data_IF_020696854412
#
_entry.id   IF_020696854412
#
_cell.length_a   1.000
_cell.length_b   1.000
_cell.length_c   1.000
_cell.angle_alpha   90.00
_cell.angle_beta   90.00
_cell.angle_gamma   90.00
#
_symmetry.space_group_name_H-M   'P 1'
#
loop_
_entity.id
_entity.type
_entity.pdbx_description
1 polymer ?
#
# COMPACT_ATOMS: atom_id res chain seq x y z
N UNK A 1 -0.32 20.70 -4.79
CA UNK A 1 0.02 19.09 -5.12
C UNK A 1 -1.01 18.46 -5.21
N UNK A 2 -0.53 17.37 -5.89
CA UNK A 2 -1.85 16.75 -6.48
C UNK A 2 -2.29 15.51 -5.26
N UNK A 3 -1.09 14.90 -3.95
CA UNK A 3 -1.24 14.25 -3.04
C UNK A 3 -0.88 14.64 -2.05
N UNK A 4 -1.73 14.87 -0.84
CA UNK A 4 -1.10 15.28 0.42
C UNK A 4 -1.58 14.84 1.64
N UNK A 5 -1.27 14.71 2.53
CA UNK A 5 -1.60 14.16 4.22
C UNK A 5 -2.17 15.44 4.74
N UNK A 6 -2.94 14.98 5.43
CA UNK A 6 -3.73 15.49 6.59
C UNK A 6 -2.44 15.38 7.79
N UNK A 7 -2.44 16.40 8.32
CA UNK A 7 -1.51 16.38 9.73
C UNK A 7 -2.37 16.04 11.01
N UNK A 8 -2.95 16.24 11.55
CA UNK A 8 -4.36 15.71 12.04
C UNK A 8 -4.82 14.23 11.50
N UNK A 9 -4.71 13.32 11.88
CA UNK A 9 -5.49 11.64 11.39
C UNK A 9 -4.56 11.47 10.60
N UNK A 10 -3.84 11.75 9.78
CA UNK A 10 -2.71 10.85 8.79
C UNK A 10 -1.51 10.83 9.11
N UNK A 11 -0.57 12.19 9.18
CA UNK A 11 0.61 11.89 9.62
C UNK A 11 1.44 11.87 10.80
N UNK A 12 0.32 12.31 11.75
CA UNK A 12 0.72 11.97 13.21
C UNK A 12 0.02 10.60 13.70
N UNK A 13 -1.20 9.75 12.98
CA UNK A 13 -1.18 8.22 13.23
C UNK A 13 -0.11 7.44 12.68
N UNK A 14 -0.19 7.96 11.79
CA UNK A 14 1.05 6.94 11.23
C UNK A 14 2.44 6.10 11.82
N UNK A 15 2.96 8.07 12.49
CA UNK A 15 3.92 8.18 13.12
C UNK A 15 3.59 7.38 14.44
N UNK A 16 2.68 7.88 15.22
CA UNK A 16 2.14 6.99 16.45
C UNK A 16 2.19 5.83 16.53
N UNK A 17 0.92 5.19 15.33
CA UNK A 17 0.83 3.39 15.29
C UNK A 17 2.59 2.89 14.82
N UNK A 18 3.62 3.66 14.21
CA UNK A 18 4.43 2.78 13.97
C UNK A 18 5.63 2.88 15.15
N UNK A 19 5.29 3.91 15.91
CA UNK A 19 6.24 3.89 17.45
C UNK A 19 5.65 2.88 18.09
N UNK A 20 4.28 2.66 18.37
CA UNK A 20 3.47 1.66 19.45
C UNK A 20 4.26 0.59 18.89
N UNK A 21 3.64 0.19 17.38
CA UNK A 21 3.87 -1.30 17.01
C UNK A 21 5.77 -1.73 17.62
N UNK A 22 6.02 -0.49 17.67
CA UNK A 22 8.10 -0.88 17.75
C UNK A 22 8.33 -1.10 19.31
N UNK A 23 7.64 -0.47 19.86
CA UNK A 23 8.24 -0.01 21.44
C UNK A 23 7.67 -0.83 22.80
N UNK A 24 5.78 -1.29 21.93
CA UNK A 24 4.83 -1.51 22.96
C UNK A 24 4.65 -3.15 22.71
N UNK A 25 5.18 -4.38 23.57
CA UNK A 25 4.83 -5.66 22.91
C UNK A 25 3.69 -5.65 23.97
N UNK A 26 3.21 -6.32 22.69
CA UNK A 26 1.52 -6.94 23.12
C UNK A 26 1.07 -7.61 24.27
N UNK A 27 2.82 -8.58 24.56
CA UNK A 27 2.52 -9.54 25.74
C UNK A 27 2.28 -8.77 26.79
N UNK A 28 2.97 -7.52 27.09
CA UNK A 28 3.48 -6.92 27.85
C UNK A 28 2.19 -6.02 28.15
N UNK A 29 2.17 -5.12 27.35
CA UNK A 29 1.19 -4.08 26.99
C UNK A 29 0.10 -3.77 26.30
N UNK A 30 -0.48 -4.93 25.82
CA UNK A 30 -1.65 -5.20 24.74
C UNK A 30 -2.83 -4.33 25.77
N UNK A 31 -2.86 -4.60 26.88
CA UNK A 31 -4.16 -4.27 27.72
C UNK A 31 -3.72 -2.36 27.77
N UNK A 32 -3.21 -1.75 27.21
CA UNK A 32 -2.95 -0.16 27.47
C UNK A 32 -3.47 0.39 26.45
N UNK A 33 -4.92 1.15 26.39
CA UNK A 33 -5.51 1.43 25.50
C UNK A 33 -4.99 2.63 24.47
N UNK A 34 -4.91 2.63 23.40
CA UNK A 34 -4.75 3.95 22.53
C UNK A 34 -5.34 5.25 22.89
N UNK A 35 -4.17 6.09 23.65
CA UNK A 35 -5.65 7.05 23.46
C UNK A 35 -4.15 8.17 23.89
N UNK A 36 -4.71 9.35 24.26
CA UNK A 36 -4.00 10.76 24.28
C UNK A 36 -2.76 10.66 25.28
N UNK A 37 -2.75 9.82 25.81
CA UNK A 37 -1.87 9.39 27.03
C UNK A 37 -0.45 9.22 26.74
N UNK A 38 -0.34 7.97 25.88
CA UNK A 38 0.70 7.35 24.97
C UNK A 38 0.77 7.92 23.73
N UNK A 39 -0.09 9.56 23.33
CA UNK A 39 1.17 9.96 22.18
C UNK A 39 1.62 11.30 22.96
N UNK A 40 1.18 11.82 24.07
CA UNK A 40 1.76 13.15 24.77
C UNK A 40 3.34 13.24 24.73
N UNK A 41 4.11 12.37 25.07
CA UNK A 41 5.93 11.96 24.89
C UNK A 41 6.07 12.39 23.40
N UNK A 42 5.39 12.47 22.50
CA UNK A 42 5.97 12.44 21.16
C UNK A 42 5.39 13.70 20.45
N UNK A 43 6.43 14.56 20.06
CA UNK A 43 5.86 15.87 19.32
C UNK A 43 6.44 15.63 18.37
N UNK A 44 5.19 16.47 17.47
CA UNK A 44 5.51 15.98 15.26
C UNK A 44 4.99 17.35 14.98
N UNK A 45 5.66 17.57 14.00
CA UNK A 45 6.13 19.02 13.31
C UNK A 45 6.29 18.37 11.90
N UNK A 46 5.87 19.38 11.08
CA UNK A 46 5.14 20.02 9.97
C UNK A 46 5.50 21.05 9.30
N UNK A 47 6.22 21.63 8.53
CA UNK A 47 5.85 22.99 7.58
C UNK A 47 4.78 23.09 7.30
N UNK A 48 4.08 23.99 7.26
CA UNK A 48 2.67 24.26 6.69
C UNK A 48 2.98 24.65 5.47
N UNK A 49 2.22 24.49 4.46
CA UNK A 49 2.15 23.81 2.95
C UNK A 49 2.99 22.88 2.42
N UNK A 50 3.29 21.69 3.30
CA UNK A 50 4.02 20.79 2.51
C UNK A 50 3.37 19.74 2.43
N UNK A 51 3.81 18.64 2.05
CA UNK A 51 2.80 17.32 1.53
C UNK A 51 2.58 16.76 2.85
N UNK A 52 2.83 16.92 4.24
CA UNK A 52 2.74 16.37 5.52
C UNK A 52 1.51 17.57 6.24
N UNK A 53 1.62 18.47 6.19
CA UNK A 53 0.77 19.61 6.98
C UNK A 53 0.34 20.75 5.41
N UNK A 54 -1.03 20.36 4.17
CA UNK A 54 -1.32 21.05 3.44
C UNK A 54 -2.19 22.13 3.83
N UNK A 55 -2.17 23.67 3.52
CA UNK A 55 -3.11 24.45 3.72
C UNK A 55 -4.29 23.96 2.95
N UNK A 56 -5.79 24.74 3.46
CA UNK A 56 -6.55 24.01 2.68
C UNK A 56 -6.68 25.32 1.70
N UNK A 57 -7.48 25.12 0.63
CA UNK A 57 -7.81 23.48 0.12
C UNK A 57 -7.23 22.78 -0.43
N UNK A 58 -7.00 21.63 0.13
CA UNK A 58 -6.13 20.31 -0.74
C UNK A 58 -6.45 19.18 -0.63
N UNK A 59 -6.27 18.37 -1.82
CA UNK A 59 -6.81 17.09 -2.22
C UNK A 59 -5.79 16.10 -1.52
N UNK A 60 -6.76 15.35 -0.61
CA UNK A 60 -6.38 14.39 0.52
C UNK A 60 -6.75 12.91 0.53
N UNK A 61 -7.69 12.87 -0.80
CA UNK A 61 -8.37 11.56 -0.92
C UNK A 61 -7.37 10.45 -1.29
N UNK A 62 -6.26 10.33 -1.54
CA UNK A 62 -5.23 9.54 -1.99
C UNK A 62 -4.35 9.82 -0.89
N UNK A 63 -4.26 9.78 0.50
CA UNK A 63 -3.45 10.19 1.51
C UNK A 63 -2.68 8.58 2.25
N UNK A 64 -3.60 7.59 1.97
CA UNK A 64 -3.41 5.71 2.21
C UNK A 64 -1.79 5.81 1.82
N UNK A 65 -1.13 6.03 0.43
CA UNK A 65 -0.05 5.17 -0.10
C UNK A 65 1.13 6.66 0.78
N UNK A 66 1.09 7.71 0.70
CA UNK A 66 1.89 8.26 1.47
C UNK A 66 1.88 7.75 2.96
N UNK A 67 0.90 7.80 3.72
CA UNK A 67 0.60 7.83 4.90
C UNK A 67 1.23 6.15 5.56
N UNK A 68 1.28 5.55 4.69
CA UNK A 68 2.03 4.16 4.54
C UNK A 68 3.40 4.17 4.00
N UNK A 69 4.24 4.79 3.02
CA UNK A 69 5.57 4.95 3.39
C UNK A 69 6.16 5.88 4.39
N UNK A 70 5.11 6.65 5.22
CA UNK A 70 5.54 7.95 6.02
C UNK A 70 5.74 6.10 7.25
N UNK A 71 5.05 5.69 7.41
CA UNK A 71 4.92 4.39 8.87
C UNK A 71 6.29 3.69 8.26
N UNK A 72 6.74 3.38 6.78
CA UNK A 72 7.87 2.87 6.50
C UNK A 72 8.93 3.27 7.00
N UNK A 73 8.99 5.05 6.18
CA UNK A 73 10.31 6.01 6.70
C UNK A 73 10.38 6.14 8.18
N UNK A 74 9.57 5.96 9.14
CA UNK A 74 9.66 5.67 10.57
C UNK A 74 10.33 4.21 11.53
N UNK A 75 9.74 2.92 10.43
CA UNK A 75 10.53 2.25 10.62
C UNK A 75 11.84 2.28 10.62
N UNK A 76 12.17 2.58 9.51
CA UNK A 76 13.54 2.58 9.05
C UNK A 76 14.29 4.07 9.66
N UNK A 77 14.07 4.76 10.18
CA UNK A 77 14.51 5.53 11.20
C UNK A 77 14.64 5.03 12.36
N UNK A 78 14.05 4.21 12.95
CA UNK A 78 13.93 3.17 14.20
C UNK A 78 15.05 2.07 14.25
N UNK A 79 15.60 2.01 12.89
CA UNK A 79 16.08 0.64 12.58
C UNK A 79 17.81 1.09 13.50
N UNK A 80 17.55 2.28 13.42
CA UNK A 80 19.48 2.84 13.47
C UNK A 80 19.19 2.42 15.42
N UNK A 81 18.03 2.67 15.91
CA UNK A 81 17.81 2.73 17.78
C UNK A 81 17.52 1.40 18.39
N UNK A 82 16.77 0.71 17.51
CA UNK A 82 15.70 -0.64 17.77
C UNK A 82 16.13 -1.56 16.75
N UNK A 83 16.96 -1.78 16.17
CA UNK A 83 17.17 -2.83 15.29
C UNK A 83 16.81 -4.33 15.13
N UNK A 84 16.76 -4.66 16.13
CA UNK A 84 15.90 -5.61 16.51
C UNK A 84 14.15 -6.26 16.48
N UNK A 85 13.96 -4.66 16.88
CA UNK A 85 12.10 -4.50 16.82
C UNK A 85 11.74 -4.09 15.69
N UNK A 86 12.07 -3.71 14.33
CA UNK A 86 11.99 -3.53 13.45
C UNK A 86 12.04 -4.45 12.31
N UNK A 87 10.91 -4.38 11.32
CA UNK A 87 11.43 -4.83 9.78
C UNK A 87 12.30 -4.09 8.95
N UNK A 88 12.65 -5.42 8.24
CA UNK A 88 13.67 -4.59 6.33
C UNK A 88 12.23 -3.95 5.52
N UNK A 89 11.88 -3.03 4.76
CA UNK A 89 10.70 -2.10 4.10
C UNK A 89 9.99 -2.95 3.74
N UNK A 90 8.38 -2.04 3.78
CA UNK A 90 7.02 -2.97 3.53
C UNK A 90 7.06 -2.99 2.21
N UNK A 91 6.10 -3.40 1.54
CA UNK A 91 6.31 -3.55 0.06
C UNK A 91 4.76 -2.38 0.32
N UNK A 92 4.88 -1.38 -1.05
CA UNK A 92 3.90 -0.46 -1.01
C UNK A 92 2.37 -0.82 -1.56
N UNK A 93 1.58 -0.10 -0.89
CA UNK A 93 0.09 -0.12 -0.91
C UNK A 93 -0.27 0.49 -2.41
N UNK A 94 -1.47 0.25 -3.05
CA UNK A 94 -1.81 0.60 -3.97
C UNK A 94 -3.28 0.62 -3.92
N UNK A 95 -3.86 1.33 -4.90
CA UNK A 95 -5.46 1.64 -4.85
C UNK A 95 -5.66 1.89 -5.99
N UNK A 96 -6.46 0.81 -6.44
CA UNK A 96 -6.71 0.78 -8.31
C UNK A 96 -8.43 0.77 -7.84
N UNK A 97 -9.22 1.82 -8.37
CA UNK A 97 -10.49 1.94 -8.58
C UNK A 97 -11.04 1.95 -9.67
N UNK A 98 -11.78 0.62 -10.20
CA UNK A 98 -12.74 0.21 -10.80
C UNK A 98 -14.12 1.39 -10.96
N UNK A 99 -14.40 1.75 -12.32
CA UNK A 99 -15.68 2.36 -12.41
C UNK A 99 -16.33 2.41 -13.74
N UNK A 100 -18.13 1.92 -13.76
CA UNK A 100 -18.29 1.41 -15.05
C UNK A 100 -19.99 1.83 -15.22
N UNK A 101 -20.75 1.38 -16.08
CA UNK A 101 -22.12 1.35 -15.88
C UNK A 101 -22.48 2.61 -16.67
N UNK A 102 -24.66 3.08 -16.68
CA UNK A 102 -24.73 3.68 -17.64
C UNK A 102 -25.34 4.50 -16.88
N UNK A 103 -26.09 5.57 -16.66
CA UNK A 103 -26.38 6.52 -15.85
C UNK A 103 -27.38 6.19 -14.96
N UNK A 104 -28.26 4.90 -14.81
CA UNK A 104 -29.17 4.36 -14.14
C UNK A 104 -28.83 3.26 -13.62
N UNK A 105 -27.48 3.37 -13.93
CA UNK A 105 -26.23 2.01 -13.38
C UNK A 105 -25.49 2.00 -13.47
N UNK A 106 -24.92 3.00 -12.25
CA UNK A 106 -23.46 3.23 -12.06
C UNK A 106 -23.01 2.76 -11.07
N UNK A 107 -22.09 1.55 -11.52
CA UNK A 107 -20.71 1.05 -10.17
C UNK A 107 -19.87 1.82 -10.05
N UNK A 108 -19.21 1.62 -8.98
CA UNK A 108 -17.07 1.67 -8.45
C UNK A 108 -17.11 0.81 -7.50
N UNK A 109 -16.05 0.35 -7.77
CA UNK A 109 -15.27 -0.46 -6.79
C UNK A 109 -13.80 -0.26 -6.83
N UNK A 110 -13.58 -0.13 -5.62
CA UNK A 110 -11.99 0.05 -5.04
C UNK A 110 -11.53 -1.19 -4.96
N UNK A 111 -10.35 -1.87 -5.17
CA UNK A 111 -9.53 -3.01 -4.74
C UNK A 111 -8.04 -2.02 -4.18
N UNK A 112 -7.95 -2.74 -2.77
CA UNK A 112 -6.61 -2.32 -1.98
C UNK A 112 -5.46 -3.62 -2.30
N UNK A 113 -4.35 -3.17 -3.17
CA UNK A 113 -3.59 -4.08 -3.02
C UNK A 113 -2.22 -3.97 -2.42
N UNK A 114 -2.16 -5.03 -1.39
CA UNK A 114 -1.05 -5.12 -0.53
C UNK A 114 0.26 -5.65 -1.04
N UNK A 115 1.23 -5.45 -0.46
CA UNK A 115 2.37 -5.76 -0.52
C UNK A 115 2.70 -6.76 0.28
N UNK A 116 3.72 -6.37 1.44
CA UNK A 116 4.30 -7.76 1.77
C UNK A 116 5.02 -6.92 3.04
N UNK A 117 5.96 -7.77 4.02
CA UNK A 117 6.75 -7.15 5.37
C UNK A 117 8.10 -7.56 4.82
N UNK A 118 8.78 -6.87 5.15
CA UNK A 118 10.56 -6.99 5.24
C UNK A 118 10.63 -8.33 6.18
N UNK A 119 11.63 -8.72 5.89
CA UNK A 119 12.54 -9.92 6.90
C UNK A 119 12.80 -9.00 8.14
N UNK A 120 12.68 -9.87 9.14
CA UNK A 120 13.08 -8.65 10.92
C UNK A 120 13.90 -10.08 11.63
N UNK A 121 14.57 -9.05 12.59
CA UNK A 121 14.87 -10.14 13.60
C UNK A 121 14.60 -11.50 14.04
N UNK A 122 15.04 -12.76 13.57
CA UNK A 122 14.38 -14.01 14.12
C UNK A 122 12.95 -14.69 13.17
N UNK A 123 13.00 -13.63 12.39
CA UNK A 123 11.94 -14.30 11.26
C UNK A 123 12.17 -13.67 9.47
N UNK A 124 11.66 -14.53 8.81
CA UNK A 124 11.50 -14.08 7.43
C UNK A 124 9.87 -12.92 7.46
N UNK A 125 10.05 -12.38 6.35
CA UNK A 125 8.98 -11.38 5.93
C UNK A 125 7.50 -12.50 5.43
N UNK A 126 6.42 -11.25 5.84
CA UNK A 126 5.41 -12.12 5.38
C UNK A 126 4.78 -12.22 4.21
N UNK A 127 4.59 -13.07 3.43
CA UNK A 127 3.77 -12.71 2.47
C UNK A 127 2.81 -12.52 1.80
N UNK A 128 2.22 -11.41 0.80
CA UNK A 128 0.72 -11.29 0.68
C UNK A 128 -0.04 -10.49 2.03
N UNK A 129 0.66 -10.11 2.75
CA UNK A 129 -0.26 -9.30 3.43
C UNK A 129 -0.42 -7.47 4.11
N UNK A 130 -1.18 -7.55 4.58
CA UNK A 130 -1.60 -5.78 4.53
C UNK A 130 -0.07 -5.41 5.29
N UNK A 131 0.07 -3.70 5.12
CA UNK A 131 0.88 -3.33 5.66
C UNK A 131 0.48 -2.08 7.24
N UNK A 132 1.59 -2.49 8.18
CA UNK A 132 1.34 -1.50 9.06
C UNK A 132 0.51 -0.05 9.23
N UNK A 133 0.05 0.30 8.18
CA UNK A 133 -1.38 1.46 8.07
C UNK A 133 -2.50 1.23 7.35
N UNK A 134 -2.29 0.02 7.34
CA UNK A 134 -4.10 -0.21 6.70
C UNK A 134 -4.49 -1.30 7.54
N UNK A 135 -4.98 -2.14 7.54
CA UNK A 135 -5.66 -3.51 8.01
C UNK A 135 -7.28 -3.82 7.11
N UNK A 136 -6.87 -4.06 6.52
CA UNK A 136 -7.62 -5.04 5.55
C UNK A 136 -7.87 -5.86 5.22
N UNK A 137 -8.71 -6.35 4.39
CA UNK A 137 -8.89 -7.46 3.96
C UNK A 137 -9.24 -7.97 2.59
N UNK A 138 -8.44 -8.88 1.96
CA UNK A 138 -9.41 -8.76 0.37
C UNK A 138 -10.88 -8.69 0.30
N UNK A 139 -11.15 -8.46 -0.41
CA UNK A 139 -12.29 -8.94 -1.15
C UNK A 139 -12.52 -10.47 -1.85
N UNK A 140 -13.23 -10.92 -1.38
CA UNK A 140 -13.44 -12.34 -1.84
C UNK A 140 -14.00 -12.61 -3.99
N UNK A 141 -13.07 -13.01 -4.55
CA UNK A 141 -13.13 -13.42 -5.86
C UNK A 141 -14.56 -13.35 -6.12
N UNK A 142 -15.53 -14.13 -5.57
CA UNK A 142 -16.91 -14.92 -5.97
C UNK A 142 -17.46 -13.16 -5.95
N UNK A 143 -17.29 -12.49 -4.71
CA UNK A 143 -18.38 -11.12 -4.43
C UNK A 143 -18.19 -9.99 -5.64
N UNK A 144 -16.84 -9.82 -6.38
CA UNK A 144 -16.29 -9.39 -7.05
C UNK A 144 -16.70 -9.64 -8.71
N UNK A 145 -16.93 -10.87 -8.53
CA UNK A 145 -17.26 -11.19 -10.25
C UNK A 145 -18.87 -11.35 -9.99
N UNK A 146 -20.03 -11.82 -8.98
CA UNK A 146 -21.51 -11.85 -9.20
C UNK A 146 -22.22 -10.42 -8.85
N UNK A 147 -21.18 -9.24 -8.72
CA UNK A 147 -21.63 -8.40 -8.12
C UNK A 147 -21.25 -6.93 -9.55
N UNK A 148 -19.73 -7.08 -10.26
CA UNK A 148 -19.59 -6.36 -10.79
C UNK A 148 -19.14 -6.92 -12.24
N UNK A 149 -19.22 -6.12 -13.28
CA UNK A 149 -18.94 -6.51 -14.59
C UNK A 149 -17.22 -6.59 -14.97
N UNK A 150 -16.62 -7.27 -13.41
CA UNK A 150 -15.27 -7.14 -14.09
C UNK A 150 -14.64 -9.02 -13.80
N UNK A 151 -13.46 -9.54 -13.81
CA UNK A 151 -13.36 -10.63 -14.06
C UNK A 151 -11.84 -11.40 -13.10
N UNK A 152 -11.78 -11.99 -11.91
CA UNK A 152 -10.31 -12.26 -11.46
C UNK A 152 -9.29 -13.27 -12.11
N UNK A 153 -8.35 -12.68 -13.80
CA UNK A 153 -7.81 -13.91 -14.20
C UNK A 153 -6.85 -14.39 -13.33
N UNK A 154 -6.40 -13.50 -12.43
CA UNK A 154 -5.32 -14.18 -11.28
C UNK A 154 -4.61 -13.51 -10.20
N UNK A 155 -4.51 -14.49 -9.04
CA UNK A 155 -4.69 -13.83 -8.07
C UNK A 155 -3.58 -14.85 -7.03
N UNK A 156 -2.49 -14.53 -6.98
CA UNK A 156 -1.49 -15.16 -6.52
C UNK A 156 -0.01 -14.30 -5.94
N UNK A 157 0.94 -15.24 -5.48
CA UNK A 157 1.95 -14.57 -5.20
C UNK A 157 3.16 -14.06 -6.11
N UNK A 158 3.58 -12.96 -6.53
CA UNK A 158 4.59 -12.76 -7.25
C UNK A 158 6.09 -13.14 -7.12
N UNK A 159 6.04 -14.29 -8.60
CA UNK A 159 7.45 -14.71 -8.09
C UNK A 159 8.90 -13.47 -9.03
N UNK A 160 8.97 -12.77 -7.65
CA UNK A 160 9.98 -11.79 -7.61
C UNK A 160 11.07 -11.85 -6.88
N UNK A 161 11.64 -11.38 -7.16
CA UNK A 161 12.71 -10.82 -5.96
C UNK A 161 12.33 -10.29 -4.69
N UNK A 162 12.09 -10.87 -3.60
CA UNK A 162 11.59 -10.67 -2.08
C UNK A 162 12.72 -9.88 -1.22
N UNK A 163 13.43 -9.94 -1.87
CA UNK A 163 14.63 -9.49 -1.04
C UNK A 163 15.64 -10.58 -0.09
N UNK A 164 16.41 -10.93 -0.56
CA UNK A 164 17.55 -12.29 -0.09
C UNK A 164 18.21 -11.52 1.31
N UNK A 165 18.51 -12.12 2.21
CA UNK A 165 19.22 -11.88 3.95
C UNK A 165 19.30 -13.29 4.80
N UNK A 166 19.53 -12.71 5.53
CA UNK A 166 19.63 -14.00 6.61
C UNK A 166 18.29 -14.31 7.07
N UNK A 167 17.13 -13.08 7.01
CA UNK A 167 16.06 -13.29 6.99
C UNK A 167 15.45 -12.64 5.31
N UNK A 168 14.77 -13.68 4.82
CA UNK A 168 14.35 -13.18 3.18
C UNK A 168 12.97 -11.91 3.48
N UNK A 169 12.78 -11.20 2.63
CA UNK A 169 11.52 -10.23 2.43
C UNK A 169 10.20 -11.53 2.17
N UNK A 170 9.28 -10.53 2.50
CA UNK A 170 7.86 -11.48 1.78
C UNK A 170 7.63 -11.14 0.64
N UNK A 171 6.84 -12.11 -0.35
CA UNK A 171 6.29 -11.76 -1.63
C UNK A 171 5.12 -11.38 -1.77
N UNK A 172 5.21 -10.08 -2.78
CA UNK A 172 4.17 -8.94 -2.85
C UNK A 172 2.82 -10.47 -4.01
N UNK A 173 1.99 -9.77 -4.25
CA UNK A 173 0.77 -10.46 -4.85
C UNK A 173 0.93 -9.94 -6.57
N UNK A 174 0.38 -10.98 -7.37
CA UNK A 174 -0.24 -10.44 -8.74
C UNK A 174 -1.19 -10.57 -8.72
N UNK A 175 -2.37 -9.78 -9.34
CA UNK A 175 -3.72 -9.55 -9.79
C UNK A 175 -3.70 -8.87 -10.92
N UNK A 176 -4.78 -9.86 -11.71
CA UNK A 176 -4.73 -9.44 -13.00
C UNK A 176 -6.60 -9.36 -13.47
N UNK A 177 -7.30 -8.39 -13.84
CA UNK A 177 -8.39 -8.35 -14.02
C UNK A 177 -9.02 -7.90 -15.31
N UNK A 178 -9.92 -8.43 -16.04
CA UNK A 178 -10.55 -8.00 -17.12
C UNK A 178 -11.99 -7.64 -16.61
N UNK A 179 -12.07 -6.38 -17.96
CA UNK A 179 -13.72 -5.71 -17.82
C UNK A 179 -13.93 -6.73 -18.80
N UNK A 180 -15.45 -6.59 -18.30
CA UNK A 180 -16.66 -7.55 -18.97
C UNK A 180 -17.58 -6.67 -19.67
N UNK A 181 -16.96 -5.40 -19.07
CA UNK A 181 -18.46 -4.37 -19.96
C UNK A 181 -17.30 -2.88 -20.09
N UNK A 182 -17.72 -2.34 -20.44
CA UNK A 182 -16.92 -0.62 -20.95
C UNK A 182 -17.10 0.31 -19.51
N UNK A 183 -16.04 0.50 -19.24
CA UNK A 183 -15.71 1.03 -17.82
C UNK A 183 -14.25 2.12 -17.68
N UNK A 184 -13.86 2.12 -16.77
CA UNK A 184 -12.82 3.43 -16.40
C UNK A 184 -11.82 2.69 -15.53
N UNK A 185 -10.74 3.25 -15.01
CA UNK A 185 -9.84 3.16 -14.28
C UNK A 185 -8.83 4.54 -13.09
N UNK A 186 -9.26 4.29 -12.19
CA UNK A 186 -7.94 5.02 -11.69
C UNK A 186 -7.01 5.03 -10.71
N UNK A 187 -5.93 4.97 -10.50
CA UNK A 187 -5.07 4.46 -9.88
C UNK A 187 -3.79 5.47 -9.06
N UNK A 188 -3.94 4.85 -7.36
CA UNK A 188 -3.40 5.61 -6.73
C UNK A 188 -1.93 4.48 -5.77
N UNK A 189 -0.77 4.59 -6.56
CA UNK A 189 0.38 3.87 -6.01
C UNK A 189 1.46 4.14 -6.28
N UNK A 190 2.10 3.50 -4.64
CA UNK A 190 3.82 3.95 -5.01
C UNK A 190 4.36 2.79 -5.49
N UNK A 191 5.92 3.14 -5.05
CA UNK A 191 6.81 1.42 -5.29
C UNK A 191 7.48 1.46 -6.65
N UNK A 192 6.54 2.11 -7.43
CA UNK A 192 7.11 1.62 -9.06
C UNK A 192 9.05 2.72 -8.90
N UNK A 193 9.23 3.51 -8.45
CA UNK A 193 10.67 4.06 -8.94
C UNK A 193 11.49 3.37 -7.42
N UNK A 194 10.97 3.25 -6.20
CA UNK A 194 11.88 2.90 -5.22
C UNK A 194 11.67 1.75 -4.52
N UNK A 195 12.49 0.42 -5.08
CA UNK A 195 12.50 -0.45 -4.01
C UNK A 195 12.35 -0.53 -2.85
N UNK A 196 11.46 -1.52 -2.24
CA UNK A 196 11.57 -1.94 -0.23
C UNK A 196 12.89 -1.66 0.13
N UNK A 197 13.35 -1.07 0.75
CA UNK A 197 14.75 -1.54 1.72
C UNK A 197 15.29 -2.41 2.35
N UNK A 198 16.26 -2.95 1.68
CA UNK A 198 16.96 -4.11 2.69
C UNK A 198 17.68 -3.51 4.21
N UNK A 199 18.20 -4.38 4.77
CA UNK A 199 18.22 -3.89 6.21
C UNK A 199 19.24 -4.82 6.95
N UNK A 200 20.81 -4.04 7.49
CA UNK A 200 21.96 -4.87 7.80
C UNK A 200 22.26 -5.72 7.06
N UNK A 201 22.82 -5.38 5.94
CA UNK A 201 23.24 -6.10 4.28
C UNK A 201 22.15 -7.00 4.28
N UNK A 202 21.05 -7.10 4.17
CA UNK A 202 20.05 -7.64 3.44
C UNK A 202 19.41 -6.78 2.08
N UNK A 203 19.05 -7.65 0.99
CA UNK A 203 19.24 -6.94 -0.34
C UNK A 203 17.72 -6.03 -0.40
N UNK A 204 17.90 -4.95 -1.34
CA UNK A 204 15.90 -4.50 -1.43
C UNK A 204 15.14 -5.66 -2.40
N UNK A 205 14.21 -4.99 -2.23
CA UNK A 205 12.85 -6.00 -2.71
C UNK A 205 12.41 -5.28 -4.05
N UNK A 206 11.92 -6.25 -4.70
CA UNK A 206 11.24 -5.72 -6.01
C UNK A 206 10.60 -4.67 -6.30
N UNK A 207 10.39 -3.27 -7.11
CA UNK A 207 9.56 -2.88 -7.19
C UNK A 207 8.29 -2.78 -7.59
N UNK A 208 7.17 -2.02 -7.87
CA UNK A 208 5.69 -2.66 -8.24
C UNK A 208 5.56 -2.13 -9.61
N UNK A 209 4.72 -2.75 -10.24
CA UNK A 209 4.43 -2.67 -11.72
C UNK A 209 3.01 -2.77 -11.64
N UNK A 210 2.05 -1.48 -12.92
CA UNK A 210 0.86 -1.74 -13.02
C UNK A 210 1.05 -1.73 -14.85
N UNK A 211 0.57 -3.13 -15.85
CA UNK A 211 0.79 -3.53 -16.61
C UNK A 211 -1.03 -3.69 -17.12
N UNK A 212 -1.04 -2.89 -18.24
CA UNK A 212 -2.47 -2.99 -19.29
C UNK A 212 -1.99 -4.10 -20.23
N UNK A 213 -2.12 -5.05 -20.37
CA UNK A 213 -2.22 -6.45 -21.20
C UNK A 213 -3.56 -5.81 -22.63
N UNK A 214 -2.58 -5.88 -24.12
CA UNK A 214 -3.02 -6.01 -25.07
C UNK A 214 -3.22 -7.54 -25.88
N UNK A 215 -3.90 -7.34 -27.12
CA UNK A 215 -4.74 -8.56 -26.95
C UNK A 215 -3.87 -9.67 -27.82
N UNK A 216 -2.20 -8.69 -28.26
CA UNK A 216 -1.21 -9.65 -28.28
C UNK A 216 -0.18 -9.81 -27.23
N UNK A 217 -0.78 -9.82 -25.93
CA UNK A 217 0.33 -10.21 -24.82
C UNK A 217 1.42 -9.64 -24.34
N UNK A 218 1.10 -8.05 -25.39
CA UNK A 218 1.92 -7.66 -24.77
C UNK A 218 1.87 -6.68 -23.76
N UNK A 219 2.82 -6.11 -22.97
CA UNK A 219 2.22 -5.46 -21.47
C UNK A 219 3.08 -3.67 -22.09
N UNK A 220 1.97 -3.21 -21.53
CA UNK A 220 2.60 -2.05 -21.72
C UNK A 220 2.47 -1.33 -20.59
N UNK A 221 3.15 -0.56 -20.01
CA UNK A 221 3.46 -0.38 -18.05
C UNK A 221 2.84 1.11 -18.20
N UNK A 222 1.95 0.94 -16.87
CA UNK A 222 1.41 2.10 -16.34
C UNK A 222 1.82 2.99 -15.48
N UNK A 223 1.79 4.02 -15.48
CA UNK A 223 2.65 4.96 -14.44
C UNK A 223 1.45 5.01 -13.00
N UNK A 224 2.30 4.81 -12.09
CA UNK A 224 1.80 4.47 -10.41
C UNK A 224 0.58 5.32 -9.86
N UNK A 225 0.39 6.62 -10.84
CA UNK A 225 -0.91 7.32 -10.44
C UNK A 225 -1.37 8.19 -11.75
N UNK A 226 -2.90 7.51 -11.94
CA UNK A 226 -3.76 7.73 -12.97
C UNK A 226 -5.05 8.40 -12.51
N UNK A 227 -5.38 9.66 -12.88
CA UNK A 227 -6.64 10.05 -12.13
C UNK A 227 -8.07 9.20 -13.27
N UNK A 228 -7.93 9.07 -14.36
CA UNK A 228 -8.95 8.67 -15.09
C UNK A 228 -8.17 7.69 -16.13
N UNK A 229 -8.55 6.55 -16.41
CA UNK A 229 -8.30 5.89 -17.81
C UNK A 229 -9.63 5.07 -18.29
N UNK A 230 -10.26 5.29 -19.54
CA UNK A 230 -10.85 4.95 -20.02
C UNK A 230 -10.49 3.19 -20.49
N UNK A 231 -11.14 2.33 -19.98
CA UNK A 231 -11.13 0.97 -20.01
C UNK A 231 -12.54 -0.04 -20.77
N UNK A 232 -12.48 0.21 -21.66
CA UNK A 232 -13.20 -0.80 -22.86
C UNK A 232 -13.38 -2.58 -22.52
N UNK A 233 -14.29 -2.87 -22.67
CA UNK A 233 -14.52 -4.50 -22.33
C UNK A 233 -13.39 -5.28 -23.02
N UNK A 234 -13.14 -6.33 -22.27
CA UNK A 234 -12.02 -6.93 -23.02
C UNK A 234 -10.20 -6.65 -22.41
N UNK A 235 -10.58 -5.32 -21.79
CA UNK A 235 -9.17 -4.36 -21.34
C UNK A 235 -8.77 -5.40 -19.96
N UNK A 236 -7.30 -5.71 -20.25
CA UNK A 236 -6.68 -6.28 -19.25
C UNK A 236 -5.57 -5.86 -17.85
N UNK A 237 -6.28 -5.77 -17.23
CA UNK A 237 -4.85 -5.14 -16.54
C UNK A 237 -4.47 -5.36 -15.50
N UNK A 238 -2.86 -5.67 -14.94
CA UNK A 238 -2.39 -6.69 -14.29
C UNK A 238 -1.58 -5.87 -13.26
#
# INVERSE_FOLDING_TARGET
KPINMPFVGTVDCAIWLTLRSILLDSNEFGSIPQNSGLTRPIEITAPLGSLANPIFPAPVIARFCPGNALADTVMKAMSKAVPEKVSAGIGNLRVVAFSGGRADSQWVHMEIMEGSYGGRYGQDGMDAVDTLYANTRNNPIEDIESHLPLRVLKYELREADAGHGKWRGGLGTVRLFEFLDDGAISIEGDGHKYEPWGFDGGASGSTAEINLLEQSNSKLSLPSKIPYKPSPVGTKIE
#
